data_IF_986336306107
#
_entry.id   IF_986336306107
#
_cell.length_a   1.000
_cell.length_b   1.000
_cell.length_c   1.000
_cell.angle_alpha   90.00
_cell.angle_beta   90.00
_cell.angle_gamma   90.00
#
_symmetry.space_group_name_H-M   'P 1'
#
loop_
_entity.id
_entity.type
_entity.pdbx_description
1 polymer ?
#
# COMPACT_ATOMS: atom_id res chain seq x y z
N UNK A 1 -2.29 -22.32 -1.83
CA UNK A 1 -0.63 -21.91 -1.64
C UNK A 1 -0.08 -20.71 -2.49
N UNK A 2 0.08 -20.68 -3.80
CA UNK A 2 1.21 -20.34 -4.64
C UNK A 2 1.36 -18.98 -4.51
N UNK A 3 -0.31 -17.97 -4.08
CA UNK A 3 -0.36 -17.00 -4.43
C UNK A 3 0.53 -15.74 -3.64
N UNK A 4 -0.20 -16.39 -2.80
CA UNK A 4 0.63 -15.40 -1.25
C UNK A 4 1.83 -15.49 -1.21
N UNK A 5 2.95 -16.18 -1.91
CA UNK A 5 4.27 -15.94 -1.61
C UNK A 5 4.72 -15.28 -3.13
N UNK A 6 4.09 -14.82 -4.00
CA UNK A 6 4.08 -14.23 -5.25
C UNK A 6 4.02 -13.06 -4.80
N UNK A 7 2.96 -12.39 -3.79
CA UNK A 7 2.52 -11.27 -3.75
C UNK A 7 3.64 -10.48 -2.45
N UNK A 8 4.33 -11.81 -1.53
CA UNK A 8 5.28 -11.74 -0.72
C UNK A 8 6.68 -11.16 -2.06
N UNK A 9 7.08 -12.08 -2.98
CA UNK A 9 8.15 -11.90 -4.29
C UNK A 9 7.93 -10.80 -5.13
N UNK A 10 6.81 -10.11 -5.23
CA UNK A 10 6.22 -8.41 -5.56
C UNK A 10 7.11 -7.65 -5.09
N UNK A 11 6.51 -7.60 -3.63
CA UNK A 11 6.43 -6.43 -2.87
C UNK A 11 8.38 -6.23 -2.26
N UNK A 12 9.25 -7.35 -2.77
CA UNK A 12 10.56 -8.01 -2.76
C UNK A 12 10.96 -7.36 -4.05
N UNK A 13 10.44 -7.41 -4.85
CA UNK A 13 11.01 -6.99 -6.18
C UNK A 13 10.75 -5.43 -6.30
N UNK A 14 9.69 -4.67 -5.92
CA UNK A 14 9.37 -3.64 -5.29
C UNK A 14 9.90 -2.75 -4.55
N UNK A 15 10.50 -3.48 -3.51
CA UNK A 15 11.75 -2.78 -2.45
C UNK A 15 13.18 -2.49 -3.03
N UNK A 16 13.61 -4.30 -3.73
CA UNK A 16 15.13 -4.00 -4.11
C UNK A 16 14.45 -2.79 -5.71
N UNK A 17 13.65 -2.40 -6.58
CA UNK A 17 13.36 -1.97 -7.31
C UNK A 17 13.51 -0.06 -7.12
N UNK A 18 13.61 0.06 -5.65
CA UNK A 18 13.12 1.47 -5.23
C UNK A 18 14.83 1.52 -4.31
N UNK A 19 15.68 0.27 -4.00
CA UNK A 19 16.47 0.47 -3.18
C UNK A 19 17.70 0.59 -3.97
N UNK A 20 17.36 -0.03 -5.35
CA UNK A 20 18.48 -0.04 -6.49
C UNK A 20 18.02 0.85 -7.70
N UNK A 21 18.57 1.89 -7.31
CA UNK A 21 18.31 3.43 -8.51
C UNK A 21 18.47 2.64 -10.11
N UNK A 22 17.03 1.59 -10.56
CA UNK A 22 17.12 0.74 -11.52
C UNK A 22 15.96 1.46 -12.40
N UNK A 23 16.13 2.07 -13.78
CA UNK A 23 15.01 2.86 -14.45
C UNK A 23 13.84 1.50 -15.46
N UNK A 24 14.11 -0.07 -14.64
CA UNK A 24 13.14 -0.49 -15.29
C UNK A 24 11.48 -0.93 -14.50
N UNK A 25 11.18 -0.25 -13.95
CA UNK A 25 9.96 -0.46 -13.49
C UNK A 25 8.66 0.50 -14.25
N UNK A 26 9.21 1.40 -14.84
CA UNK A 26 8.24 2.04 -15.91
C UNK A 26 7.47 1.34 -16.72
N UNK A 27 8.30 -0.03 -17.36
CA UNK A 27 7.98 -0.69 -18.38
C UNK A 27 7.04 -1.56 -17.66
N UNK A 28 6.76 -2.40 -16.31
CA UNK A 28 5.92 -3.11 -15.84
C UNK A 28 4.50 -2.55 -15.87
N UNK A 29 4.53 -1.16 -14.98
CA UNK A 29 3.37 -0.71 -15.01
C UNK A 29 3.22 -0.27 -16.34
N UNK A 30 3.93 -0.08 -17.26
CA UNK A 30 3.56 0.02 -18.77
C UNK A 30 2.65 -0.87 -19.57
N UNK A 31 2.92 -2.06 -19.05
CA UNK A 31 2.41 -3.32 -19.45
C UNK A 31 0.76 -3.37 -19.07
N UNK A 32 1.14 -3.38 -17.80
CA UNK A 32 -0.95 -3.19 -16.85
C UNK A 32 -1.47 -2.17 -17.56
N UNK A 33 -0.46 -0.53 -17.56
CA UNK A 33 -1.78 0.50 -18.85
C UNK A 33 -2.25 0.32 -20.22
N UNK A 34 -0.79 -0.79 -20.97
CA UNK A 34 -1.33 -1.10 -22.39
C UNK A 34 -2.48 -1.98 -22.35
N UNK A 35 -2.94 -3.13 -21.58
CA UNK A 35 -3.41 -4.04 -21.46
C UNK A 35 -4.80 -3.51 -21.27
N UNK A 36 -5.23 -2.13 -20.70
CA UNK A 36 -6.59 -1.17 -20.89
C UNK A 36 -6.91 -0.56 -21.21
N UNK A 37 -5.64 -0.50 -22.50
CA UNK A 37 -5.67 0.73 -24.16
C UNK A 37 -6.38 -0.16 -25.12
N UNK A 38 -6.60 -1.99 -24.98
CA UNK A 38 -7.06 -2.07 -26.46
C UNK A 38 -8.63 -1.51 -26.88
N UNK A 39 -9.41 -1.75 -25.54
CA UNK A 39 -10.44 -1.09 -25.89
C UNK A 39 -10.96 0.00 -26.44
N UNK A 40 -10.13 1.47 -26.50
CA UNK A 40 -10.52 2.61 -26.50
C UNK A 40 -10.07 3.41 -27.58
N UNK A 41 -9.65 3.20 -29.12
CA UNK A 41 -9.20 3.85 -30.13
C UNK A 41 -10.45 4.68 -30.28
N UNK A 42 -10.20 6.03 -30.02
CA UNK A 42 -10.59 7.10 -31.31
C UNK A 42 -9.64 8.51 -31.09
N UNK A 43 -8.35 8.86 -31.51
CA UNK A 43 -8.42 10.08 -32.07
C UNK A 43 -8.51 11.31 -31.24
N UNK A 44 -7.57 11.71 -31.28
CA UNK A 44 -6.83 12.96 -31.31
C UNK A 44 -5.04 12.68 -31.81
N UNK A 45 -4.71 13.44 -32.77
CA UNK A 45 -3.51 14.31 -33.13
C UNK A 45 -3.33 15.08 -32.56
N UNK A 46 -1.98 15.28 -32.16
CA UNK A 46 -1.38 16.76 -31.81
C UNK A 46 0.35 16.32 -32.06
N UNK A 47 1.09 17.39 -32.52
CA UNK A 47 2.33 17.99 -33.22
C UNK A 47 3.61 17.09 -32.47
N UNK A 48 4.58 16.68 -33.19
CA UNK A 48 5.83 15.84 -32.65
C UNK A 48 6.98 17.02 -32.96
N UNK A 49 7.14 18.28 -32.98
CA UNK A 49 8.47 19.27 -33.30
C UNK A 49 8.63 20.06 -32.46
N UNK A 50 8.24 19.94 -30.98
CA UNK A 50 8.63 21.37 -30.03
C UNK A 50 9.20 20.22 -28.96
N UNK A 51 9.71 19.04 -29.05
CA UNK A 51 9.94 18.38 -27.76
C UNK A 51 11.50 17.91 -28.22
N UNK A 52 12.16 18.03 -29.37
CA UNK A 52 13.63 17.65 -29.63
C UNK A 52 14.68 19.02 -29.61
N UNK A 53 14.11 19.92 -29.26
CA UNK A 53 14.55 21.46 -28.82
C UNK A 53 15.04 21.74 -27.52
N UNK A 54 14.09 21.45 -26.30
CA UNK A 54 13.82 21.69 -25.45
C UNK A 54 15.54 20.44 -24.26
N UNK A 55 15.16 19.47 -25.25
CA UNK A 55 16.00 18.10 -24.45
C UNK A 55 17.54 18.75 -24.63
N UNK A 56 17.55 19.29 -26.02
CA UNK A 56 19.11 19.69 -26.46
C UNK A 56 19.72 20.89 -25.49
N UNK A 57 18.49 21.47 -24.93
CA UNK A 57 19.01 22.81 -23.91
C UNK A 57 19.42 22.42 -22.52
N UNK A 58 18.99 21.18 -22.21
CA UNK A 58 19.23 20.17 -20.71
C UNK A 58 20.59 20.08 -20.75
N UNK A 59 21.34 19.43 -21.93
CA UNK A 59 21.95 18.82 -21.47
C UNK A 59 23.72 19.27 -21.45
N UNK A 60 23.60 20.60 -22.07
CA UNK A 60 24.69 21.51 -21.87
C UNK A 60 25.07 22.47 -20.52
N UNK A 61 23.84 22.33 -19.80
CA UNK A 61 23.97 23.22 -18.72
C UNK A 61 24.37 22.11 -17.38
N UNK A 62 24.51 20.96 -17.93
CA UNK A 62 24.91 19.63 -16.50
C UNK A 62 26.54 19.98 -16.23
N UNK A 63 27.04 20.87 -17.04
CA UNK A 63 28.41 20.38 -16.45
C UNK A 63 29.14 21.68 -15.91
N UNK A 64 27.92 22.40 -15.30
CA UNK A 64 28.65 23.02 -14.29
C UNK A 64 27.66 23.26 -12.64
N UNK A 65 27.82 21.66 -12.22
CA UNK A 65 26.79 21.30 -11.12
C UNK A 65 28.05 21.77 -9.48
N UNK A 66 27.86 22.39 -8.96
CA UNK A 66 28.97 23.12 -7.75
C UNK A 66 28.54 21.96 -6.77
N UNK A 67 29.20 21.52 -6.01
CA UNK A 67 28.96 20.84 -4.66
C UNK A 67 27.78 21.43 -3.90
N UNK A 68 27.48 22.75 -3.38
CA UNK A 68 26.85 23.04 -3.27
C UNK A 68 25.29 22.62 -3.88
N UNK A 69 25.57 22.86 -5.03
CA UNK A 69 23.30 22.44 -5.69
C UNK A 69 23.94 21.11 -5.98
N UNK A 70 24.56 20.00 -5.22
CA UNK A 70 24.29 18.56 -5.38
C UNK A 70 24.02 18.35 -4.01
N UNK A 71 25.08 19.45 -2.70
CA UNK A 71 23.83 18.94 -1.49
C UNK A 71 22.59 19.65 -1.13
N UNK A 72 22.53 20.85 -2.01
CA UNK A 72 20.92 21.26 -1.89
C UNK A 72 19.85 20.08 -2.53
N UNK A 73 20.70 19.57 -3.82
CA UNK A 73 19.50 18.67 -4.62
C UNK A 73 18.93 17.29 -3.60
N UNK A 74 20.20 16.68 -3.26
CA UNK A 74 20.11 15.99 -1.85
C UNK A 74 19.74 15.95 -0.72
N UNK A 75 19.81 17.68 -0.23
CA UNK A 75 18.93 18.14 0.78
C UNK A 75 17.45 18.19 0.25
N UNK A 76 16.99 18.08 -1.14
CA UNK A 76 15.21 18.38 -1.40
C UNK A 76 14.87 17.27 -1.40
N UNK A 77 15.25 15.87 -1.68
CA UNK A 77 14.26 14.85 -2.04
C UNK A 77 13.98 14.44 -0.71
N UNK A 78 12.16 14.21 -0.82
CA UNK A 78 11.67 13.57 0.41
C UNK A 78 12.42 11.98 1.29
N UNK A 79 12.01 12.25 2.94
CA UNK A 79 13.00 11.08 3.03
C UNK A 79 11.63 10.18 2.70
N UNK A 80 12.83 8.63 2.17
CA UNK A 80 12.07 7.61 1.90
C UNK A 80 11.62 6.32 2.67
N UNK A 81 12.06 6.77 4.27
CA UNK A 81 11.96 5.89 5.67
C UNK A 81 10.33 5.29 5.57
N UNK A 82 9.19 5.98 5.22
CA UNK A 82 8.39 6.13 5.16
C UNK A 82 7.12 4.68 4.54
N UNK A 83 7.99 5.42 3.51
CA UNK A 83 7.58 4.21 2.13
C UNK A 83 8.55 2.33 2.52
N UNK A 84 9.44 2.63 2.79
CA UNK A 84 9.97 1.18 3.43
C UNK A 84 9.26 1.03 4.76
N UNK A 85 8.63 1.71 5.05
CA UNK A 85 8.04 0.88 6.23
C UNK A 85 7.15 0.64 5.88
N UNK A 86 6.01 0.99 4.84
CA UNK A 86 5.01 0.09 4.46
C UNK A 86 5.37 -0.84 3.11
N UNK A 87 6.36 -1.20 2.72
CA UNK A 87 6.80 -2.18 2.29
C UNK A 87 7.08 -3.03 3.00
N UNK A 88 7.92 -3.15 4.11
CA UNK A 88 8.01 -3.70 5.25
C UNK A 88 6.84 -4.74 5.87
N UNK A 89 6.06 -3.63 6.66
CA UNK A 89 4.80 -4.17 6.77
C UNK A 89 4.22 -5.07 5.85
N UNK A 90 4.05 -4.72 4.78
CA UNK A 90 3.45 -5.34 3.51
C UNK A 90 4.11 -6.89 3.79
N UNK A 91 5.62 -6.89 3.33
CA UNK A 91 5.94 -8.09 2.93
C UNK A 91 6.17 -8.99 4.30
N UNK A 92 6.18 -8.54 5.47
CA UNK A 92 5.83 -8.76 6.60
C UNK A 92 4.38 -9.93 6.84
N UNK A 93 3.55 -9.11 6.55
CA UNK A 93 2.20 -9.44 6.37
C UNK A 93 1.91 -10.82 5.21
N UNK A 94 1.79 -10.64 4.05
CA UNK A 94 2.59 -11.53 3.08
C UNK A 94 3.46 -12.89 3.49
N UNK A 95 4.09 -12.63 4.16
CA UNK A 95 4.90 -13.92 4.71
C UNK A 95 4.42 -14.47 5.99
N UNK A 96 3.75 -13.81 6.79
CA UNK A 96 3.11 -14.22 7.81
C UNK A 96 1.91 -15.20 7.37
N UNK A 97 1.21 -14.86 6.44
CA UNK A 97 0.11 -15.24 5.88
C UNK A 97 0.55 -16.78 4.87
N UNK A 98 1.73 -16.67 4.29
CA UNK A 98 2.12 -17.71 3.31
C UNK A 98 2.58 -18.78 4.35
N UNK A 99 3.08 -18.42 5.29
CA UNK A 99 3.91 -19.67 6.40
C UNK A 99 2.80 -20.22 6.99
N UNK A 100 1.29 -19.36 7.63
CA UNK A 100 0.43 -20.10 7.86
C UNK A 100 -0.15 -21.04 7.45
N UNK A 101 -0.54 -20.73 6.15
CA UNK A 101 -0.84 -21.65 5.49
C UNK A 101 -0.30 -23.28 4.74
N UNK A 102 1.13 -22.71 4.49
CA UNK A 102 2.20 -24.08 3.86
C UNK A 102 1.98 -24.73 5.62
N UNK A 103 2.33 -24.36 6.69
CA UNK A 103 2.53 -25.07 7.91
C UNK A 103 0.91 -25.59 8.81
N UNK A 104 -0.55 -24.74 7.96
CA UNK A 104 -0.92 -25.19 8.55
C UNK A 104 -1.85 -26.50 9.40
N UNK A 105 -1.15 -27.32 8.76
CA UNK A 105 -1.85 -29.15 9.04
C UNK A 105 -0.56 -29.95 9.66
N UNK A 106 0.36 -29.33 10.33
CA UNK A 106 1.86 -29.65 10.57
C UNK A 106 1.46 -30.08 12.34
N UNK A 107 0.92 -29.44 13.01
CA UNK A 107 0.36 -29.39 14.19
C UNK A 107 -1.06 -28.52 15.18
N UNK A 108 -1.56 -28.92 16.08
CA UNK A 108 -2.30 -28.15 16.56
C UNK A 108 -2.29 -26.82 17.29
N UNK A 109 -1.11 -26.87 18.21
CA UNK A 109 -0.49 -26.16 18.51
C UNK A 109 0.39 -24.83 17.27
N UNK A 110 1.38 -25.05 16.62
CA UNK A 110 1.79 -24.59 15.73
C UNK A 110 0.92 -23.70 14.50
N UNK A 111 -0.23 -24.49 14.25
CA UNK A 111 -1.32 -23.54 13.34
C UNK A 111 -2.02 -22.71 14.47
N UNK A 112 -2.21 -22.71 15.53
CA UNK A 112 -2.93 -21.54 16.40
C UNK A 112 -1.92 -20.17 16.79
N UNK A 113 -0.84 -20.48 16.61
CA UNK A 113 0.18 -19.71 16.54
C UNK A 113 0.07 -18.76 15.94
N UNK A 114 0.49 -19.50 14.39
CA UNK A 114 0.47 -18.89 12.76
C UNK A 114 -0.35 -18.36 12.70
N UNK A 115 -1.90 -18.75 12.81
CA UNK A 115 -2.84 -17.96 12.78
C UNK A 115 -3.32 -16.41 13.41
N UNK A 116 -2.58 -16.88 14.54
CA UNK A 116 -2.31 -15.59 14.99
C UNK A 116 -1.70 -14.07 15.24
N UNK A 117 -0.26 -15.02 14.38
CA UNK A 117 0.67 -14.11 13.47
C UNK A 117 0.25 -13.76 12.01
N UNK A 118 -0.50 -14.48 11.33
CA UNK A 118 -1.55 -13.70 10.25
C UNK A 118 -2.06 -12.66 10.40
N UNK A 119 -3.09 -12.35 11.51
CA UNK A 119 -3.56 -11.49 11.78
C UNK A 119 -3.04 -10.42 12.45
N UNK A 120 -1.70 -10.66 13.07
CA UNK A 120 -0.97 -9.64 13.47
C UNK A 120 0.01 -9.19 12.43
N UNK A 121 -0.07 -9.62 11.19
CA UNK A 121 0.71 -9.21 9.83
C UNK A 121 -0.44 -8.41 9.48
N UNK A 122 -2.02 -8.60 9.01
CA UNK A 122 -2.95 -7.54 8.49
C UNK A 122 -2.33 -6.75 9.67
N UNK A 123 -2.54 -6.67 10.98
CA UNK A 123 -2.64 -5.64 11.76
C UNK A 123 -1.32 -4.78 11.43
N UNK A 124 -0.25 -5.08 11.48
CA UNK A 124 0.88 -4.39 10.76
C UNK A 124 1.45 -3.50 9.75
N UNK A 125 0.27 -4.37 8.80
CA UNK A 125 -0.05 -3.68 7.08
C UNK A 125 -0.87 -2.76 7.75
N UNK A 126 -1.52 -2.58 7.71
CA UNK A 126 -2.62 -1.92 8.47
C UNK A 126 -2.01 -0.63 9.20
N UNK A 127 -1.20 -0.72 10.04
CA UNK A 127 -0.18 0.12 10.54
C UNK A 127 0.42 1.21 9.87
N UNK A 128 1.69 0.21 8.95
CA UNK A 128 2.36 0.34 7.96
C UNK A 128 2.47 1.77 7.18
N UNK A 129 0.93 1.04 6.80
CA UNK A 129 0.35 1.65 5.48
C UNK A 129 0.02 3.09 5.32
N UNK A 130 -0.03 3.41 6.93
CA UNK A 130 -0.43 5.23 6.94
C UNK A 130 0.67 5.88 7.12
N UNK A 131 1.59 5.45 7.19
CA UNK A 131 3.11 6.04 7.40
C UNK A 131 3.06 7.02 6.03
N UNK A 132 3.81 6.24 4.97
CA UNK A 132 3.43 7.39 3.89
C UNK A 132 2.51 8.40 3.83
N UNK A 133 1.43 8.26 3.41
CA UNK A 133 0.01 9.59 2.74
C UNK A 133 0.41 10.24 4.30
N UNK A 134 0.32 9.69 5.08
CA UNK A 134 0.18 10.68 6.73
C UNK A 134 1.73 11.36 6.46
N UNK A 135 2.87 11.33 6.41
CA UNK A 135 4.09 11.81 6.57
C UNK A 135 3.95 12.78 5.20
N UNK A 136 3.92 12.73 4.10
CA UNK A 136 3.67 13.46 3.33
C UNK A 136 3.21 14.51 2.66
N UNK A 137 1.98 14.08 3.19
CA UNK A 137 0.47 15.12 3.49
C UNK A 137 0.78 15.74 4.43
N UNK A 138 0.89 15.72 5.29
CA UNK A 138 1.64 16.33 6.58
C UNK A 138 2.69 16.95 6.80
N UNK A 139 3.76 16.69 5.40
CA UNK A 139 5.21 16.83 5.87
C UNK A 139 5.35 18.32 6.42
N UNK A 140 4.69 19.25 6.29
CA UNK A 140 4.91 20.67 7.03
C UNK A 140 4.14 20.64 8.15
N UNK A 141 3.47 20.20 8.49
CA UNK A 141 2.60 19.83 9.85
C UNK A 141 3.10 18.91 10.91
N UNK A 142 4.15 18.79 11.44
CA UNK A 142 4.41 17.78 12.58
C UNK A 142 3.23 17.40 13.56
N UNK A 143 2.50 18.07 13.86
CA UNK A 143 1.79 18.33 14.90
C UNK A 143 0.89 17.15 14.32
N UNK A 144 -0.40 17.29 12.98
CA UNK A 144 -0.73 16.26 12.73
C UNK A 144 -0.32 14.75 12.63
N UNK A 145 1.01 14.67 11.89
CA UNK A 145 1.86 13.52 11.87
C UNK A 145 1.69 12.72 12.92
N UNK A 146 2.11 13.40 13.57
CA UNK A 146 2.37 13.17 15.25
C UNK A 146 1.21 11.86 16.25
N UNK A 147 -0.40 13.26 15.67
CA UNK A 147 -1.48 12.45 16.07
C UNK A 147 -1.63 11.55 15.46
N UNK A 148 -1.75 11.37 14.04
CA UNK A 148 -2.51 10.34 13.23
C UNK A 148 -1.55 8.88 13.36
N UNK A 149 -0.07 9.36 13.57
CA UNK A 149 0.62 8.05 13.54
C UNK A 149 0.81 7.74 14.83
N UNK A 150 0.76 8.12 15.81
CA UNK A 150 0.50 8.17 16.95
C UNK A 150 -0.65 7.12 17.37
N UNK A 151 -1.67 7.87 16.97
CA UNK A 151 -3.08 7.34 17.32
C UNK A 151 -3.36 5.94 16.63
N UNK A 152 -2.90 5.98 15.04
CA UNK A 152 -2.94 4.17 14.26
C UNK A 152 -2.00 3.11 15.15
N UNK A 153 -0.77 4.01 15.40
CA UNK A 153 0.05 2.76 16.24
C UNK A 153 -0.41 2.54 17.62
N UNK A 154 -1.09 3.11 18.14
CA UNK A 154 -1.54 3.00 19.90
C UNK A 154 -2.56 1.84 19.54
N UNK A 155 -3.76 2.17 19.09
CA UNK A 155 -4.96 1.46 18.40
C UNK A 155 -4.01 0.11 17.37
N UNK A 156 -3.47 0.06 16.75
CA UNK A 156 -2.46 -0.90 16.36
C UNK A 156 -2.03 -2.03 17.31
N UNK A 157 -1.08 -2.00 18.07
CA UNK A 157 -0.40 -2.32 19.53
C UNK A 157 -1.51 -2.79 20.26
N UNK A 158 -2.35 -1.67 20.40
CA UNK A 158 -3.90 -2.43 21.20
C UNK A 158 -4.21 -3.50 20.40
N UNK A 159 -4.54 -3.60 19.57
CA UNK A 159 -4.84 -4.93 18.56
C UNK A 159 -4.20 -6.16 18.58
N UNK A 160 -2.44 -5.76 18.19
CA UNK A 160 -1.86 -6.92 18.31
C UNK A 160 -1.46 -7.54 19.71
N UNK A 161 -1.44 -6.67 20.98
CA UNK A 161 -1.86 -7.37 22.02
C UNK A 161 -3.00 -8.08 22.64
N UNK A 162 -4.38 -7.73 22.02
CA UNK A 162 -5.41 -8.80 22.11
C UNK A 162 -5.24 -9.63 21.28
N UNK A 163 -4.94 -9.67 19.67
CA UNK A 163 -4.79 -11.06 19.20
C UNK A 163 -3.47 -11.76 19.32
N UNK A 164 -2.69 -11.69 20.44
CA UNK A 164 -1.51 -12.33 20.98
C UNK A 164 -2.53 -13.22 22.56
N UNK A 165 -3.05 -12.32 22.65
CA UNK A 165 -3.73 -12.91 23.72
C UNK A 165 -4.03 -14.33 23.63
N UNK A 166 -3.96 -15.28 24.76
CA UNK A 166 -4.51 -17.08 24.31
C UNK A 166 -6.48 -16.51 24.32
N UNK A 167 -6.38 -15.46 25.58
CA UNK A 167 -8.24 -15.57 25.88
C UNK A 167 -9.30 -14.91 25.27
N UNK A 168 -8.27 -13.74 24.50
CA UNK A 168 -8.65 -12.84 23.56
C UNK A 168 -9.07 -13.07 22.10
N UNK A 169 -8.44 -14.14 21.95
CA UNK A 169 -8.13 -14.81 20.56
C UNK A 169 -9.57 -15.99 20.37
N UNK A 170 -9.99 -16.25 21.76
CA UNK A 170 -11.25 -17.57 21.09
C UNK A 170 -12.34 -17.32 20.67
N UNK A 171 -13.26 -17.63 20.15
CA UNK A 171 -14.17 -17.42 18.94
C UNK A 171 -15.14 -16.85 19.82
N UNK A 172 -15.55 -16.68 21.37
CA UNK A 172 -16.08 -15.86 22.11
C UNK A 172 -16.23 -14.11 21.61
N UNK A 173 -14.99 -13.86 21.63
CA UNK A 173 -14.38 -12.50 21.07
C UNK A 173 -13.94 -12.35 19.71
N UNK A 174 -14.82 -12.98 18.77
CA UNK A 174 -14.83 -12.62 17.37
C UNK A 174 -15.20 -11.55 16.88
N UNK A 175 -16.17 -10.87 17.50
CA UNK A 175 -16.97 -9.57 17.03
C UNK A 175 -16.27 -8.47 17.83
N UNK A 176 -15.79 -8.44 18.78
CA UNK A 176 -14.63 -7.96 19.47
C UNK A 176 -13.40 -7.35 18.82
N UNK A 177 -12.58 -8.66 18.02
CA UNK A 177 -11.59 -8.87 17.38
C UNK A 177 -11.87 -7.58 15.74
N UNK A 178 -13.57 -8.27 15.39
CA UNK A 178 -13.94 -7.48 14.51
C UNK A 178 -14.12 -5.90 14.54
N UNK A 179 -14.32 -5.35 15.49
CA UNK A 179 -14.75 -4.10 15.95
C UNK A 179 -13.23 -3.74 15.69
N UNK A 180 -12.45 -3.92 16.09
CA UNK A 180 -11.06 -3.27 16.37
C UNK A 180 -10.29 -3.29 14.79
N UNK A 181 -10.60 -4.01 14.21
CA UNK A 181 -10.15 -3.77 12.87
C UNK A 181 -11.19 -2.44 12.25
N UNK A 182 -12.52 -2.62 12.73
CA UNK A 182 -13.12 -1.76 11.90
C UNK A 182 -13.17 -0.46 12.63
N UNK A 183 -12.67 -0.32 13.33
CA UNK A 183 -12.25 1.25 14.42
C UNK A 183 -11.00 1.82 13.59
N UNK A 184 -9.72 1.10 13.53
CA UNK A 184 -8.21 1.48 12.76
C UNK A 184 -9.15 1.83 11.11
N UNK A 185 -9.96 1.09 10.46
CA UNK A 185 -10.58 1.47 9.37
C UNK A 185 -11.15 3.24 9.23
N UNK A 186 -12.26 3.16 10.27
CA UNK A 186 -12.44 4.03 10.61
C UNK A 186 -11.66 5.05 10.94
N UNK A 187 -10.98 5.03 11.27
CA UNK A 187 -9.89 6.36 11.89
C UNK A 187 -9.34 6.91 10.90
N UNK A 188 -8.95 5.67 9.52
CA UNK A 188 -8.25 6.52 8.54
C UNK A 188 -9.12 7.55 7.65
N UNK A 189 -10.53 7.55 7.75
CA UNK A 189 -11.59 8.32 7.42
C UNK A 189 -11.14 9.80 7.81
N UNK A 190 -11.01 10.13 8.92
CA UNK A 190 -10.27 11.33 9.79
C UNK A 190 -9.72 12.19 8.98
N UNK A 191 -8.09 11.40 8.83
CA UNK A 191 -7.03 11.88 8.62
C UNK A 191 -7.06 11.88 6.45
N UNK A 192 -7.37 11.45 6.19
CA UNK A 192 -8.08 11.37 4.55
C UNK A 192 -9.02 12.73 4.26
N UNK A 193 -10.09 13.10 4.93
CA UNK A 193 -10.61 14.25 5.02
C UNK A 193 -10.13 15.41 4.93
N UNK A 194 -9.31 15.16 6.70
CA UNK A 194 -8.23 16.76 6.63
C UNK A 194 -7.60 16.88 5.37
N UNK A 195 -6.60 15.62 5.30
CA UNK A 195 -5.47 16.05 4.29
C UNK A 195 -6.62 16.62 2.71
N UNK A 196 -7.73 16.22 2.36
CA UNK A 196 -8.75 16.88 1.11
C UNK A 196 -8.83 18.67 1.57
N UNK A 197 -9.07 18.72 2.92
CA UNK A 197 -9.20 19.81 3.04
C UNK A 197 -7.71 21.23 3.04
N UNK A 198 -6.79 20.40 3.43
CA UNK A 198 -5.91 21.36 3.87
C UNK A 198 -5.15 21.12 2.05
N UNK A 199 -4.90 20.05 1.85
CA UNK A 199 -4.19 20.21 0.22
C UNK A 199 -5.00 19.98 -0.58
N UNK A 200 -6.54 20.85 -0.77
CA UNK A 200 -7.24 21.48 -1.98
C UNK A 200 -6.80 21.71 -3.07
N UNK A 201 -5.87 22.67 -3.18
CA UNK A 201 -4.99 23.43 -4.25
C UNK A 201 -4.14 22.17 -5.06
N UNK A 202 -3.60 21.04 -4.19
CA UNK A 202 -2.83 20.00 -4.68
C UNK A 202 -2.89 19.67 -6.15
N UNK A 203 -2.14 19.87 -7.37
CA UNK A 203 -2.95 19.09 -8.14
C UNK A 203 -2.69 17.58 -8.40
N UNK A 204 -2.29 17.27 -7.50
CA UNK A 204 -1.59 15.27 -7.24
C UNK A 204 -3.10 15.22 -6.83
N UNK A 205 -3.61 15.81 -5.72
CA UNK A 205 -4.95 14.82 -5.27
C UNK A 205 -5.73 14.45 -6.11
N UNK A 206 -6.54 14.52 -6.97
CA UNK A 206 -7.27 13.10 -7.69
C UNK A 206 -7.03 12.07 -8.18
N UNK A 207 -5.58 12.04 -8.22
CA UNK A 207 -5.04 10.57 -8.71
C UNK A 207 -4.92 10.04 -7.44
N UNK A 208 -4.26 11.03 -6.57
CA UNK A 208 -3.95 9.97 -5.20
C UNK A 208 -5.44 9.61 -4.53
N UNK A 209 -6.29 10.56 -4.49
CA UNK A 209 -7.15 9.87 -4.08
C UNK A 209 -7.99 8.91 -4.84
N UNK A 210 -7.70 8.95 -6.18
CA UNK A 210 -8.54 7.81 -6.62
C UNK A 210 -7.52 6.57 -6.27
N UNK A 211 -6.26 6.52 -6.31
CA UNK A 211 -5.40 5.08 -5.87
C UNK A 211 -5.98 5.04 -4.41
N UNK A 212 -6.35 5.63 -3.24
CA UNK A 212 -6.68 5.35 -2.00
C UNK A 212 -8.03 5.04 -2.38
N UNK A 213 -8.56 5.66 -3.06
CA UNK A 213 -10.40 5.00 -3.11
C UNK A 213 -9.68 3.43 -3.90
N UNK A 214 -9.59 3.04 -4.93
CA UNK A 214 -9.80 1.99 -5.39
C UNK A 214 -8.49 1.19 -4.12
N UNK A 215 -8.07 1.21 -3.50
CA UNK A 215 -7.51 0.57 -2.15
C UNK A 215 -8.41 0.16 -1.26
N UNK A 216 -9.25 1.15 -1.38
CA UNK A 216 -10.41 1.22 -0.42
C UNK A 216 -11.65 0.60 -0.69
N UNK A 217 -11.98 0.48 -1.94
CA UNK A 217 -12.64 -0.85 -2.92
C UNK A 217 -12.26 -2.07 -2.67
N UNK A 218 -10.89 -2.24 -3.04
CA UNK A 218 -10.21 -3.21 -3.31
C UNK A 218 -10.33 -4.40 -1.74
N UNK A 219 -10.32 -3.51 -0.55
CA UNK A 219 -9.95 -4.09 1.00
C UNK A 219 -11.31 -4.31 1.28
N UNK A 220 -12.39 -3.16 0.56
CA UNK A 220 -13.79 -3.65 1.26
C UNK A 220 -14.65 -4.84 0.78
N UNK A 221 -14.40 -5.02 -0.81
CA UNK A 221 -14.83 -6.02 -2.14
C UNK A 221 -13.82 -7.54 -1.28
N UNK A 222 -12.79 -7.42 -1.24
CA UNK A 222 -11.93 -9.07 -0.65
C UNK A 222 -12.86 -9.36 0.98
N UNK A 223 -12.89 -8.42 1.83
CA UNK A 223 -13.18 -8.45 2.90
C UNK A 223 -15.06 -8.88 2.87
N UNK A 224 -15.69 -8.19 1.66
CA UNK A 224 -17.01 -8.79 1.52
C UNK A 224 -17.12 -10.53 1.08
N UNK A 225 -16.14 -10.74 0.32
CA UNK A 225 -16.00 -12.37 -0.04
C UNK A 225 -15.54 -13.21 1.10
N UNK A 226 -14.51 -12.74 1.89
CA UNK A 226 -14.18 -13.51 2.88
C UNK A 226 -15.37 -14.00 4.03
N UNK A 227 -16.08 -12.79 4.44
CA UNK A 227 -16.99 -12.82 5.42
C UNK A 227 -17.91 -13.53 5.15
N UNK A 228 -18.40 -13.09 3.36
CA UNK A 228 -19.93 -13.87 2.62
C UNK A 228 -19.69 -15.57 2.64
N UNK A 229 -18.57 -15.77 2.08
CA UNK A 229 -17.78 -17.32 2.11
C UNK A 229 -18.36 -17.76 0.46
N UNK A 230 -18.50 -16.77 -0.49
CA UNK A 230 -19.11 -16.81 -1.92
C UNK A 230 -17.82 -16.71 -2.44
N UNK A 231 -17.48 -17.95 -3.90
CA UNK A 231 -18.75 -18.69 -4.44
C UNK A 231 -18.99 -20.21 -3.83
N UNK A 232 -17.88 -20.37 -2.53
CA UNK A 232 -18.15 -21.87 -2.36
C UNK A 232 -19.42 -22.46 -0.97
N UNK A 233 -19.91 -21.27 -0.61
CA UNK A 233 -21.48 -21.27 -0.08
C UNK A 233 -22.60 -21.59 -1.46
N UNK A 234 -22.06 -21.03 -2.46
CA UNK A 234 -23.19 -21.36 -3.46
C UNK A 234 -22.98 -23.08 -4.43
N UNK A 235 -22.12 -23.20 -4.30
CA UNK A 235 -21.65 -24.92 -4.93
C UNK A 235 -20.31 -25.42 -3.77
N UNK A 236 -20.84 -25.64 -2.95
CA UNK A 236 -19.86 -26.85 -1.97
C UNK A 236 -18.83 -27.87 -3.04
N UNK A 237 -17.61 -28.18 -2.66
CA UNK A 237 -17.26 -28.79 -3.37
C UNK A 237 -16.37 -28.34 -4.99
N UNK A 238 -17.00 -26.83 -4.98
CA UNK A 238 -16.59 -27.30 -7.10
C UNK A 238 -15.36 -26.08 -6.61
N UNK A 239 -15.73 -24.95 -5.45
CA UNK A 239 -14.51 -24.61 -4.90
C UNK A 239 -12.81 -24.59 -4.48
N UNK A 240 -12.70 -26.43 -4.17
CA UNK A 240 -12.31 -26.06 -2.59
C UNK A 240 -10.34 -26.62 -3.36
N UNK A 241 -10.25 -26.26 -4.22
CA UNK A 241 -8.42 -26.12 -5.09
C UNK A 241 -8.88 -24.81 -5.24
N UNK A 242 -9.34 -24.18 -5.90
CA UNK A 242 -8.87 -22.81 -6.53
C UNK A 242 -10.49 -21.87 -6.66
N UNK A 243 -10.28 -20.54 -6.57
CA UNK A 243 -11.39 -19.78 -6.68
C UNK A 243 -12.77 -19.75 -5.11
N UNK A 244 -12.28 -20.22 -3.88
CA UNK A 244 -12.58 -20.11 -3.17
C UNK A 244 -12.50 -18.70 -2.55
N UNK A 245 -13.62 -18.10 -1.38
CA UNK A 245 -13.56 -16.44 -0.86
C UNK A 245 -12.18 -16.25 -0.33
N UNK A 246 -11.64 -17.36 0.41
CA UNK A 246 -9.97 -16.70 0.92
C UNK A 246 -9.39 -16.79 -0.75
N UNK A 247 -8.80 -17.48 -1.24
CA UNK A 247 -8.25 -16.97 -2.11
C UNK A 247 -8.17 -15.87 -2.91
N UNK A 248 -9.88 -15.57 -3.05
CA UNK A 248 -10.43 -14.54 -3.62
C UNK A 248 -9.80 -12.93 -2.77
N UNK A 249 -10.04 -13.08 -1.84
CA UNK A 249 -9.51 -12.07 -0.30
C UNK A 249 -8.33 -11.59 -0.56
N UNK A 250 -7.40 -12.68 -0.35
CA UNK A 250 -6.11 -12.29 -1.09
C UNK A 250 -5.60 -11.90 -2.23
N UNK A 251 -6.38 -12.23 -3.52
CA UNK A 251 -5.91 -11.21 -4.50
C UNK A 251 -6.43 -10.13 -4.60
N UNK A 252 -7.75 -9.67 -3.75
CA UNK A 252 -8.10 -8.61 -3.37
C UNK A 252 -7.33 -7.33 -2.12
N UNK A 253 -6.20 -7.87 -1.00
CA UNK A 253 -5.71 -7.67 -0.70
C UNK A 253 -3.93 -7.37 -1.18
N UNK A 254 -3.44 -7.95 -2.05
CA UNK A 254 -2.37 -7.69 -3.00
C UNK A 254 -2.82 -6.42 -4.18
N UNK A 255 -3.87 -6.57 -4.84
CA UNK A 255 -4.74 -5.26 -5.10
C UNK A 255 -4.55 -4.28 -4.05
N UNK A 256 -5.22 -4.04 -3.30
CA UNK A 256 -4.94 -2.88 -2.42
C UNK A 256 -3.81 -2.45 -2.12
N UNK A 257 -2.82 -3.19 -1.83
CA UNK A 257 -1.68 -2.92 -1.59
C UNK A 257 -0.86 -2.48 -2.73
N UNK A 258 -1.30 -2.86 -3.71
CA UNK A 258 -0.50 -2.28 -4.94
C UNK A 258 -1.22 -0.57 -5.67
N UNK A 259 -2.62 -0.75 -5.80
CA UNK A 259 -2.92 0.56 -5.20
C UNK A 259 -2.37 1.81 -4.41
N UNK A 260 -2.24 0.92 -3.34
CA UNK A 260 -1.57 2.40 -2.08
C UNK A 260 -0.61 2.38 -2.58
N UNK A 261 0.83 1.51 -2.80
CA UNK A 261 1.69 1.37 -3.17
C UNK A 261 1.97 2.59 -4.53
N UNK A 262 1.24 2.78 -5.62
CA UNK A 262 0.82 3.83 -6.67
C UNK A 262 0.68 4.80 -5.67
N UNK A 263 -0.13 5.08 -4.95
CA UNK A 263 -0.57 6.31 -4.33
C UNK A 263 0.94 6.89 -3.68
N UNK A 264 1.62 6.00 -3.07
CA UNK A 264 2.89 6.51 -2.01
C UNK A 264 3.83 6.88 -3.07
N UNK A 265 4.01 6.14 -4.06
CA UNK A 265 5.03 6.90 -5.23
C UNK A 265 4.59 8.45 -5.63
N UNK A 266 3.37 8.47 -5.79
CA UNK A 266 2.96 9.85 -6.24
C UNK A 266 2.90 10.79 -5.19
N UNK A 267 2.66 10.64 -4.11
CA UNK A 267 2.89 11.22 -2.46
C UNK A 267 4.54 11.71 -2.60
N UNK A 268 5.40 10.51 -3.02
CA UNK A 268 6.78 10.57 -2.95
C UNK A 268 7.39 11.47 -3.89
N UNK A 269 6.75 11.63 -5.24
CA UNK A 269 7.81 12.53 -6.93
C UNK A 269 6.85 13.91 -6.25
N UNK A 270 5.64 13.99 -5.81
CA UNK A 270 5.09 14.96 -5.59
C UNK A 270 6.39 15.97 -4.26
N UNK A 271 6.57 15.48 -3.62
CA UNK A 271 6.93 15.58 -2.17
C UNK A 271 8.91 16.26 -2.74
N UNK A 272 9.11 15.10 -3.74
CA UNK A 272 10.46 15.66 -3.78
C UNK A 272 10.63 16.22 -4.80
N UNK A 273 9.11 17.17 -5.72
CA UNK A 273 9.32 18.82 -6.16
C UNK A 273 8.95 19.83 -5.71
N UNK A 274 8.10 19.45 -4.30
CA UNK A 274 8.06 20.53 -3.39
C UNK A 274 7.90 20.31 -2.44
N UNK A 275 8.88 20.98 -1.53
CA UNK A 275 9.44 21.01 -0.02
C UNK A 275 8.74 21.76 1.09
N UNK A 276 8.78 22.13 2.11
CA UNK A 276 7.97 22.79 3.01
C UNK A 276 8.37 24.37 2.90
N UNK A 277 7.88 25.14 2.09
CA UNK A 277 8.00 26.68 2.31
C UNK A 277 7.72 27.07 3.14
N UNK A 278 8.89 28.64 3.86
CA UNK A 278 8.44 29.08 4.22
C UNK A 278 7.47 30.44 4.27
#
# INVERSE_FOLDING_TARGET
MCRHLIGFLVFVGLTMANLVEVPQVVDLLGLFTRFNSTVADTNVSYDSKDFNLASTKNFIDLKHITPEEMKAMTSLGATRWPFFVFLGGSMFCLLSSSTCHLFSCHSHHLNLLLLRMDYVGITIMIITSFFPPIYYIFLCDPHWQLIYLGGITAMGAFTIATLLSPTLSTGKFRAFRAMLFSSMGFFGIVPAVHACVVNWSNPQRPITLAYESAMALSYLTGTLFYVTRVPERWKPGWFDLAGHSHQIFHVFVIMGALTHYGATLVFLEWRDKVGCGN
#
